data_IF_566185181840
#
_entry.id   IF_566185181840
#
_cell.length_a   1.000
_cell.length_b   1.000
_cell.length_c   1.000
_cell.angle_alpha   90.00
_cell.angle_beta   90.00
_cell.angle_gamma   90.00
#
_symmetry.space_group_name_H-M   'P 1'
#
loop_
_entity.id
_entity.type
_entity.pdbx_description
1 polymer ?
#
# COMPACT_ATOMS: atom_id res chain seq x y z
N UNK A 1 -15.28 0.75 38.96
CA UNK A 1 -14.75 1.29 40.78
C UNK A 1 -14.54 2.11 40.79
N UNK A 2 -14.97 2.64 41.92
CA UNK A 2 -14.63 4.23 42.70
C UNK A 2 -12.98 4.36 42.66
N UNK A 3 -12.68 5.72 41.66
CA UNK A 3 -11.29 6.33 41.67
C UNK A 3 -11.30 6.91 43.03
N UNK A 4 -10.86 6.33 44.34
CA UNK A 4 -10.56 6.64 45.57
C UNK A 4 -9.21 7.01 44.88
N UNK A 5 -9.17 8.84 45.54
CA UNK A 5 -7.80 9.38 45.64
C UNK A 5 -7.07 8.95 45.92
N UNK A 6 -5.94 8.14 45.33
CA UNK A 6 -4.56 8.08 45.71
C UNK A 6 -3.28 8.87 46.01
N UNK A 7 -3.67 9.13 47.60
CA UNK A 7 -2.38 9.80 48.27
C UNK A 7 -0.95 9.00 47.66
N UNK A 8 -0.78 9.98 46.80
CA UNK A 8 0.43 9.32 45.87
C UNK A 8 1.71 9.80 46.94
N UNK A 9 2.71 9.07 47.49
CA UNK A 9 3.81 9.52 48.17
C UNK A 9 4.91 9.86 47.29
N UNK A 10 5.96 11.24 47.49
CA UNK A 10 6.47 11.17 46.45
C UNK A 10 7.92 10.41 47.17
N UNK A 11 8.42 9.58 45.75
CA UNK A 11 9.59 8.70 45.73
C UNK A 11 10.58 9.08 45.81
N UNK A 12 12.01 8.07 46.93
CA UNK A 12 12.87 9.12 46.16
C UNK A 12 13.44 8.15 45.12
N UNK A 13 13.90 8.80 44.15
CA UNK A 13 14.02 8.37 42.62
C UNK A 13 15.63 8.61 42.25
N UNK A 14 16.44 8.37 42.92
CA UNK A 14 18.36 8.81 42.79
C UNK A 14 18.39 8.70 41.06
N UNK A 15 18.39 8.20 40.96
CA UNK A 15 18.37 7.55 39.10
C UNK A 15 17.83 8.61 37.90
N UNK A 16 16.52 8.53 38.70
CA UNK A 16 14.99 9.35 37.24
C UNK A 16 15.81 10.99 37.96
N UNK A 17 16.67 11.29 38.91
CA UNK A 17 16.75 12.91 39.38
C UNK A 17 18.07 13.30 38.03
N UNK A 18 18.88 11.99 38.20
CA UNK A 18 19.98 12.39 37.33
C UNK A 18 19.76 12.03 35.78
N UNK A 19 18.55 11.23 35.77
CA UNK A 19 18.07 11.59 34.33
C UNK A 19 17.14 11.88 33.56
N UNK A 20 16.74 12.68 34.11
CA UNK A 20 15.03 13.37 33.99
C UNK A 20 14.98 13.56 33.15
N UNK A 21 15.71 14.28 32.24
CA UNK A 21 15.61 14.73 30.88
C UNK A 21 15.53 13.62 29.78
N UNK A 22 16.00 12.49 29.80
CA UNK A 22 15.60 10.95 29.59
C UNK A 22 14.57 10.73 29.39
N UNK A 23 13.78 10.43 30.90
CA UNK A 23 12.61 10.33 31.70
C UNK A 23 12.06 11.05 30.18
N UNK A 24 11.61 12.08 30.47
CA UNK A 24 10.81 13.46 29.97
C UNK A 24 10.46 13.30 28.65
N UNK A 25 11.96 13.03 27.41
CA UNK A 25 12.18 12.74 26.39
C UNK A 25 11.10 11.10 25.94
N UNK A 26 11.94 10.20 26.42
CA UNK A 26 11.31 8.85 25.97
C UNK A 26 9.45 9.41 26.14
N UNK A 27 9.17 10.09 27.19
CA UNK A 27 7.63 10.14 27.55
C UNK A 27 7.06 11.08 26.90
N UNK A 28 7.50 11.95 26.12
CA UNK A 28 7.36 13.27 25.19
C UNK A 28 7.38 12.06 23.69
N UNK A 29 7.93 11.33 23.40
CA UNK A 29 7.96 10.41 22.45
C UNK A 29 7.37 9.25 21.79
N UNK A 30 6.63 8.48 23.22
CA UNK A 30 5.93 7.70 23.51
C UNK A 30 4.44 8.20 23.49
N UNK A 31 3.67 9.50 24.34
CA UNK A 31 2.62 9.98 24.37
C UNK A 31 2.67 10.85 23.27
N UNK A 32 3.42 11.96 22.61
CA UNK A 32 3.25 12.81 21.47
C UNK A 32 3.17 13.95 22.38
N UNK A 33 3.68 14.46 23.40
CA UNK A 33 3.25 15.35 24.08
C UNK A 33 4.48 16.40 24.76
N UNK A 34 4.62 17.53 25.07
CA UNK A 34 5.84 18.75 25.46
C UNK A 34 5.58 18.38 27.19
N UNK A 35 5.61 17.67 27.96
CA UNK A 35 6.53 17.69 29.35
C UNK A 35 7.31 18.15 29.50
N UNK A 36 7.33 18.82 30.27
CA UNK A 36 8.79 19.99 30.87
C UNK A 36 9.21 19.52 32.04
N UNK A 37 8.54 18.66 33.34
CA UNK A 37 8.97 18.54 34.42
C UNK A 37 8.60 16.51 34.67
N UNK A 38 9.17 16.20 35.31
CA UNK A 38 9.04 14.42 35.62
C UNK A 38 8.81 14.48 37.53
N UNK A 39 8.05 13.74 37.92
CA UNK A 39 7.65 13.43 39.06
C UNK A 39 7.58 12.17 39.87
N UNK A 40 8.73 11.65 40.52
CA UNK A 40 8.45 10.00 41.15
C UNK A 40 7.61 10.04 42.10
N UNK A 41 6.75 8.92 41.85
CA UNK A 41 5.51 8.25 42.77
C UNK A 41 5.61 6.92 43.02
N UNK A 42 5.46 7.07 44.71
CA UNK A 42 5.41 5.61 45.41
C UNK A 42 4.74 5.40 46.06
N UNK A 43 3.84 3.85 45.48
CA UNK A 43 2.36 3.42 45.64
C UNK A 43 2.70 2.11 46.22
N UNK A 44 1.72 0.95 45.66
CA UNK A 44 2.08 -0.42 45.46
C UNK A 44 2.65 -0.31 44.37
N UNK A 45 3.25 0.43 43.35
CA UNK A 45 4.17 0.18 42.50
C UNK A 45 4.49 1.42 42.60
N UNK A 46 6.00 1.77 42.55
CA UNK A 46 6.42 2.86 41.67
C UNK A 46 6.97 3.43 40.60
N UNK A 47 6.04 4.64 40.32
CA UNK A 47 5.97 5.14 39.03
C UNK A 47 6.35 6.76 39.11
N UNK A 48 6.84 6.79 37.54
CA UNK A 48 6.90 7.91 37.28
C UNK A 48 6.04 8.71 36.43
N UNK A 49 5.87 9.83 36.58
CA UNK A 49 5.19 10.90 35.53
C UNK A 49 5.87 12.27 34.92
N UNK A 50 5.79 12.54 33.65
CA UNK A 50 5.94 13.46 33.19
C UNK A 50 5.04 14.28 32.80
N UNK A 51 4.76 15.76 33.46
CA UNK A 51 3.89 16.74 33.63
C UNK A 51 4.36 18.60 32.83
N UNK A 52 3.15 18.43 32.83
CA UNK A 52 3.99 20.45 32.43
C UNK A 52 3.49 21.63 33.65
N UNK A 53 3.72 22.41 33.53
CA UNK A 53 3.94 23.54 33.94
C UNK A 53 2.37 23.92 35.02
N UNK A 54 1.18 23.27 33.84
CA UNK A 54 0.13 23.78 33.84
C UNK A 54 -0.81 22.99 34.60
N UNK A 55 -0.39 21.74 34.63
CA UNK A 55 -0.92 20.28 35.38
C UNK A 55 0.51 19.42 36.04
N UNK A 56 -0.23 19.07 37.33
CA UNK A 56 0.55 18.25 37.87
C UNK A 56 0.06 16.68 38.04
N UNK A 57 1.35 16.02 38.99
CA UNK A 57 0.95 14.46 39.03
C UNK A 57 -0.36 14.11 39.09
N UNK A 58 -1.15 15.23 40.09
CA UNK A 58 -2.25 14.47 40.47
C UNK A 58 -3.58 14.03 39.44
N UNK A 59 -3.43 14.84 37.76
CA UNK A 59 -3.68 15.36 36.96
C UNK A 59 -3.58 14.19 35.73
N UNK A 60 -2.68 13.55 36.11
CA UNK A 60 -2.13 11.92 35.12
C UNK A 60 -2.82 11.55 34.90
N UNK A 61 -3.38 10.86 33.61
CA UNK A 61 -4.31 9.64 33.52
C UNK A 61 -3.48 8.28 33.17
N UNK A 62 -4.58 7.69 33.44
CA UNK A 62 -4.41 5.75 33.83
C UNK A 62 -2.86 5.53 32.46
N UNK A 63 -3.35 5.93 31.58
CA UNK A 63 -2.23 5.94 30.36
C UNK A 63 -1.01 6.50 30.42
N UNK A 64 -1.07 7.55 30.93
CA UNK A 64 0.56 8.37 31.05
C UNK A 64 1.24 7.51 32.59
N UNK A 65 0.85 7.07 33.54
CA UNK A 65 0.92 6.30 34.41
C UNK A 65 1.91 4.69 34.30
N UNK A 66 0.82 4.41 33.34
CA UNK A 66 0.83 2.90 32.79
C UNK A 66 2.90 3.41 31.72
N UNK A 67 2.29 4.14 30.89
CA UNK A 67 3.84 4.85 29.94
C UNK A 67 4.78 5.22 31.39
N UNK A 68 4.75 5.58 32.28
CA UNK A 68 5.44 6.17 33.17
C UNK A 68 6.24 4.99 33.86
N UNK A 69 5.77 4.02 34.28
CA UNK A 69 6.10 2.65 34.49
C UNK A 69 7.04 1.82 33.52
N UNK A 70 6.42 1.67 31.98
CA UNK A 70 7.38 0.86 31.19
C UNK A 70 8.83 1.69 31.20
N UNK A 71 8.63 3.03 31.28
CA UNK A 71 9.90 4.27 31.17
C UNK A 71 10.64 3.75 31.75
N UNK A 72 10.58 3.22 33.40
CA UNK A 72 10.90 3.53 34.04
C UNK A 72 11.87 1.65 34.26
N UNK A 73 11.07 1.34 33.81
CA UNK A 73 11.34 -0.52 33.75
C UNK A 73 12.77 -0.42 33.04
N UNK A 74 12.73 0.28 31.34
CA UNK A 74 13.36 0.44 30.52
C UNK A 74 14.76 0.95 31.33
N UNK A 75 14.86 2.56 31.82
CA UNK A 75 15.82 2.90 33.11
C UNK A 75 16.60 2.32 34.02
N UNK A 76 15.37 1.49 34.54
CA UNK A 76 15.91 0.21 35.31
C UNK A 76 17.53 -0.60 34.62
N UNK A 77 16.98 -0.80 33.10
CA UNK A 77 17.61 -1.66 33.10
C UNK A 77 18.96 -0.88 32.33
N UNK A 78 18.88 0.15 31.98
CA UNK A 78 19.92 1.30 31.87
C UNK A 78 21.24 1.54 32.99
N UNK A 79 20.27 1.76 33.86
CA UNK A 79 21.37 1.60 35.45
C UNK A 79 21.55 0.44 35.39
N UNK A 80 21.36 -0.66 35.04
CA UNK A 80 21.80 -2.11 35.48
C UNK A 80 23.19 -2.10 34.48
N UNK A 81 22.92 -1.92 33.20
CA UNK A 81 24.01 -2.10 32.39
C UNK A 81 24.97 -1.16 32.18
N UNK A 82 25.29 0.14 33.56
CA UNK A 82 25.88 1.08 33.84
C UNK A 82 26.58 0.66 34.88
N UNK A 83 25.96 0.10 36.08
CA UNK A 83 26.38 -0.42 37.38
C UNK A 83 27.25 -2.00 37.06
N UNK A 84 26.73 -2.56 36.17
CA UNK A 84 27.17 -4.23 36.32
C UNK A 84 28.41 -4.36 34.44
N UNK A 85 29.40 -4.57 34.75
CA UNK A 85 30.28 -4.58 33.87
C UNK A 85 30.05 -5.90 32.97
N UNK A 86 29.08 -7.06 33.57
CA UNK A 86 29.21 -8.48 33.14
C UNK A 86 27.81 -8.38 32.42
N UNK A 87 26.60 -7.05 32.70
CA UNK A 87 25.45 -6.97 31.86
C UNK A 87 25.64 -8.26 30.79
N UNK A 88 24.76 -8.23 30.69
CA UNK A 88 24.06 -10.32 29.81
C UNK A 88 22.03 -9.75 29.18
N UNK A 89 22.10 -8.33 29.34
CA UNK A 89 20.52 -7.96 28.88
C UNK A 89 19.97 -8.52 29.89
N UNK A 90 18.63 -8.34 29.64
CA UNK A 90 17.26 -8.65 30.28
C UNK A 90 16.08 -9.49 29.26
N UNK A 91 15.26 -9.41 30.87
CA UNK A 91 13.84 -9.79 30.01
C UNK A 91 12.82 -8.82 30.73
N UNK A 92 11.83 -8.29 29.74
CA UNK A 92 10.81 -7.29 30.46
C UNK A 92 9.80 -7.78 30.00
N UNK A 93 8.99 -8.00 30.92
CA UNK A 93 7.51 -8.40 30.94
C UNK A 93 6.37 -7.02 31.25
N UNK A 94 5.19 -7.00 30.15
CA UNK A 94 4.33 -6.22 30.50
C UNK A 94 3.18 -6.35 29.63
N UNK A 95 2.39 -6.36 31.15
CA UNK A 95 0.68 -7.15 31.20
C UNK A 95 0.18 -5.56 30.25
N UNK A 96 -0.91 -6.18 29.68
CA UNK A 96 -1.99 -5.12 29.14
C UNK A 96 -1.02 -4.28 28.72
N UNK A 97 -0.52 -3.70 27.72
CA UNK A 97 0.63 -3.32 27.32
C UNK A 97 0.03 -1.76 26.30
N UNK A 98 -1.88 -2.22 26.08
CA UNK A 98 -2.53 -1.46 25.68
C UNK A 98 -3.05 -0.20 26.64
N UNK A 99 -3.28 -0.84 27.82
CA UNK A 99 -4.01 0.02 29.27
C UNK A 99 -3.77 1.50 29.01
N UNK A 100 -4.89 2.39 28.98
CA UNK A 100 -5.27 3.31 29.00
C UNK A 100 -4.34 4.31 27.99
N UNK A 101 -3.79 3.37 26.85
CA UNK A 101 -2.83 4.25 25.39
C UNK A 101 -3.58 4.56 24.24
N UNK A 102 -3.20 5.95 23.84
CA UNK A 102 -4.34 5.89 22.68
C UNK A 102 -3.61 5.47 21.71
N UNK A 103 -4.30 4.61 20.11
CA UNK A 103 -3.52 4.04 19.15
C UNK A 103 -2.51 4.91 18.99
N UNK A 104 -1.93 5.94 18.95
CA UNK A 104 -1.03 6.64 18.24
C UNK A 104 0.04 6.38 19.33
N UNK A 105 -0.10 6.49 20.25
CA UNK A 105 0.65 6.15 21.42
C UNK A 105 0.98 4.01 21.00
N UNK A 106 0.72 3.45 21.66
CA UNK A 106 0.40 2.27 21.27
C UNK A 106 1.40 1.95 19.89
N UNK A 107 1.48 2.44 18.80
CA UNK A 107 2.78 1.80 17.83
C UNK A 107 3.81 2.58 18.31
N UNK A 108 3.79 3.85 19.04
CA UNK A 108 5.18 3.96 19.48
C UNK A 108 5.89 3.46 20.35
N UNK A 109 4.98 3.25 21.12
CA UNK A 109 5.93 2.26 22.30
C UNK A 109 6.24 0.96 21.51
N UNK A 110 5.66 0.24 20.58
CA UNK A 110 6.38 -0.85 19.74
C UNK A 110 7.92 -0.26 19.16
N UNK A 111 8.25 0.75 18.81
CA UNK A 111 8.77 1.38 17.86
C UNK A 111 10.29 1.79 19.31
N UNK A 112 9.82 2.65 20.22
CA UNK A 112 10.59 2.78 21.59
C UNK A 112 11.13 1.42 21.94
N UNK A 113 9.99 0.45 22.09
CA UNK A 113 11.30 -0.75 22.80
C UNK A 113 11.69 -1.10 21.56
N UNK A 114 11.41 -1.27 20.52
CA UNK A 114 12.43 -1.89 19.16
C UNK A 114 13.63 -1.58 19.17
N UNK A 115 13.88 -0.06 20.12
CA UNK A 115 15.00 0.61 19.87
C UNK A 115 15.75 0.45 20.90
N UNK A 116 14.89 0.22 22.28
CA UNK A 116 15.99 0.00 23.63
C UNK A 116 16.20 -1.07 23.62
N UNK A 117 15.37 -2.15 22.93
CA UNK A 117 15.49 -3.60 23.56
C UNK A 117 16.96 -3.71 22.13
N UNK A 118 17.13 -3.33 21.39
CA UNK A 118 18.53 -3.09 20.75
C UNK A 118 20.14 -2.45 21.15
N UNK A 119 19.23 -1.35 22.50
CA UNK A 119 20.57 -0.45 23.00
C UNK A 119 20.79 -1.57 24.61
N UNK A 120 19.76 -1.77 25.10
CA UNK A 120 19.95 -2.92 26.55
C UNK A 120 19.98 -3.69 26.61
N UNK A 121 20.23 -4.89 25.37
CA UNK A 121 20.07 -6.33 24.80
C UNK A 121 18.82 -6.71 25.93
N UNK A 122 17.82 -6.39 25.38
CA UNK A 122 16.51 -6.66 26.31
C UNK A 122 15.20 -7.57 25.12
N UNK A 123 15.18 -8.41 25.52
CA UNK A 123 13.72 -9.30 25.25
C UNK A 123 12.11 -8.84 25.94
N UNK A 124 11.67 -8.60 25.35
CA UNK A 124 10.40 -7.92 25.74
C UNK A 124 8.96 -8.93 25.57
N UNK A 125 8.52 -9.50 26.07
CA UNK A 125 7.42 -10.20 26.30
C UNK A 125 6.02 -9.58 26.70
N UNK A 126 4.99 -8.99 25.57
CA UNK A 126 3.51 -8.81 26.07
C UNK A 126 2.44 -8.74 25.58
N UNK A 127 1.13 -8.81 26.40
CA UNK A 127 0.18 -8.97 26.55
C UNK A 127 -0.17 -7.48 25.67
N UNK A 128 -1.71 -7.48 25.13
CA UNK A 128 -2.44 -6.53 24.35
C UNK A 128 -3.96 -7.20 23.98
N UNK A 129 -4.99 -6.30 23.95
CA UNK A 129 -6.45 -7.03 23.61
C UNK A 129 -6.32 -5.74 22.62
N UNK A 130 -5.69 -4.72 22.07
CA UNK A 130 -6.21 -3.58 21.26
C UNK A 130 -5.15 -4.22 19.63
N UNK A 131 -6.88 -3.99 19.06
CA UNK A 131 -6.58 -4.54 17.70
C UNK A 131 -5.15 -3.19 16.66
N UNK A 132 -4.97 -2.34 17.39
CA UNK A 132 -4.04 -1.26 16.89
C UNK A 132 -2.79 -2.00 16.81
N UNK A 133 -2.09 -2.03 17.81
CA UNK A 133 -0.99 -3.03 18.30
C UNK A 133 -0.80 -4.38 18.06
N UNK A 134 -1.84 -5.54 17.83
CA UNK A 134 -1.97 -6.29 17.45
C UNK A 134 -1.30 -6.70 16.28
N UNK A 135 -2.15 -6.03 15.12
CA UNK A 135 -1.94 -5.41 13.80
C UNK A 135 -0.76 -4.71 13.52
N UNK A 136 -0.13 -4.16 14.32
CA UNK A 136 1.50 -3.44 14.17
C UNK A 136 2.51 -4.75 14.38
N UNK A 137 2.01 -4.92 15.52
CA UNK A 137 3.03 -6.39 16.00
C UNK A 137 2.99 -7.35 15.04
N UNK A 138 1.95 -7.75 14.30
CA UNK A 138 1.66 -8.80 13.33
C UNK A 138 2.81 -8.32 12.04
N UNK A 139 2.67 -7.38 11.76
CA UNK A 139 2.92 -7.05 10.51
C UNK A 139 4.33 -6.59 10.73
N UNK A 140 5.26 -6.47 11.68
CA UNK A 140 6.39 -6.44 12.03
C UNK A 140 6.88 -7.90 12.26
N UNK A 141 5.91 -8.74 12.65
CA UNK A 141 7.01 -9.91 12.88
C UNK A 141 6.45 -11.34 11.33
N UNK A 142 5.86 -10.54 10.48
CA UNK A 142 6.00 -11.01 8.79
C UNK A 142 7.42 -10.20 8.32
N UNK A 143 7.84 -9.25 8.82
CA UNK A 143 8.87 -8.54 7.78
C UNK A 143 10.17 -8.72 8.56
N UNK A 144 10.22 -8.80 10.17
CA UNK A 144 11.44 -9.13 10.66
C UNK A 144 11.01 -10.63 11.42
N UNK A 145 10.62 -11.68 10.91
CA UNK A 145 10.90 -12.92 11.46
C UNK A 145 11.75 -13.19 12.88
N UNK A 146 12.64 -12.84 12.94
CA UNK A 146 13.65 -13.26 13.88
C UNK A 146 13.92 -11.71 15.25
N UNK A 147 12.89 -11.04 14.94
CA UNK A 147 12.99 -10.16 15.57
C UNK A 147 11.89 -9.62 16.52
N UNK A 148 10.64 -10.68 15.72
CA UNK A 148 9.32 -9.66 16.20
C UNK A 148 8.67 -11.62 15.84
N UNK A 149 7.67 -11.88 16.99
CA UNK A 149 6.92 -13.43 17.06
C UNK A 149 4.98 -12.73 17.73
N UNK A 150 4.19 -12.64 16.76
CA UNK A 150 3.16 -12.82 17.24
C UNK A 150 2.16 -14.02 17.57
N UNK A 151 1.70 -14.42 18.62
CA UNK A 151 1.13 -15.50 19.22
C UNK A 151 -0.29 -15.40 19.68
N UNK A 152 -1.04 -15.48 18.74
CA UNK A 152 -2.45 -15.47 19.21
C UNK A 152 -3.14 -16.31 20.03
N UNK A 153 -4.12 -16.50 20.97
CA UNK A 153 -4.60 -17.09 21.92
C UNK A 153 -6.06 -16.74 22.12
N UNK A 154 -7.23 -17.71 22.13
CA UNK A 154 -8.62 -18.26 22.02
C UNK A 154 -8.96 -19.10 23.30
N UNK A 155 -9.92 -18.20 23.71
CA UNK A 155 -10.62 -19.02 24.61
C UNK A 155 -11.74 -19.43 23.85
N UNK A 156 -12.32 -19.26 22.96
CA UNK A 156 -13.26 -19.62 22.42
C UNK A 156 -14.82 -20.80 22.95
N UNK A 157 -13.52 -21.93 23.13
CA UNK A 157 -14.18 -23.13 23.10
C UNK A 157 -13.48 -23.53 25.25
N UNK A 158 -13.53 -22.57 25.73
CA UNK A 158 -13.59 -22.50 27.05
C UNK A 158 -12.09 -23.01 28.00
N UNK A 159 -11.31 -23.28 26.68
CA UNK A 159 -9.76 -23.56 27.32
C UNK A 159 -8.59 -22.50 26.32
N UNK A 160 -7.81 -21.96 26.64
CA UNK A 160 -7.06 -21.04 26.15
C UNK A 160 -6.15 -21.71 25.29
N UNK A 161 -6.52 -21.74 23.83
CA UNK A 161 -5.53 -22.35 23.02
C UNK A 161 -4.51 -21.46 21.94
N UNK A 162 -3.25 -22.10 21.63
CA UNK A 162 -2.15 -20.93 20.73
C UNK A 162 -3.29 -21.46 19.23
N UNK A 163 -3.18 -20.64 18.65
CA UNK A 163 -3.98 -20.18 17.52
C UNK A 163 -2.93 -19.87 16.55
N UNK A 164 -1.98 -21.52 16.18
CA UNK A 164 -0.67 -21.41 15.35
C UNK A 164 -1.33 -21.07 13.83
N UNK A 165 0.01 -20.09 12.91
CA UNK A 165 -0.47 -19.63 11.46
C UNK A 165 -1.48 -18.87 11.20
N UNK A 166 -2.30 -18.44 12.39
CA UNK A 166 -3.20 -17.41 11.79
C UNK A 166 -2.76 -16.22 11.22
N UNK A 167 -3.56 -16.01 9.99
CA UNK A 167 -3.28 -14.29 9.38
C UNK A 167 -4.02 -13.14 10.21
N UNK A 168 -3.53 -11.95 9.85
CA UNK A 168 -4.23 -10.88 10.49
C UNK A 168 -5.48 -10.74 10.73
N UNK A 169 -5.89 -11.15 9.24
CA UNK A 169 -7.44 -11.18 8.52
C UNK A 169 -8.18 -12.19 9.71
N UNK A 170 -7.68 -13.59 9.87
CA UNK A 170 -8.59 -14.04 10.57
C UNK A 170 -8.40 -14.11 12.57
N UNK A 171 -7.32 -13.74 13.01
CA UNK A 171 -7.39 -12.57 14.84
C UNK A 171 -8.52 -11.23 14.39
N UNK A 172 -7.91 -10.21 13.37
CA UNK A 172 -9.24 -9.35 13.43
C UNK A 172 -10.75 -9.86 13.17
N UNK A 173 -11.07 -11.10 12.86
CA UNK A 173 -12.06 -11.52 12.41
C UNK A 173 -12.83 -12.05 13.62
N UNK A 174 -11.72 -12.58 14.65
CA UNK A 174 -12.37 -13.44 15.97
C UNK A 174 -13.09 -11.88 17.10
N UNK A 175 -11.39 -11.24 16.91
CA UNK A 175 -11.40 -10.01 17.88
C UNK A 175 -12.94 -9.25 17.35
N UNK A 176 -12.88 -9.40 16.50
CA UNK A 176 -14.25 -8.40 15.92
C UNK A 176 -15.86 -9.23 16.05
N UNK A 177 -15.36 -10.73 16.60
CA UNK A 177 -16.56 -11.06 16.00
C UNK A 177 -17.54 -11.31 15.14
N UNK A 178 -16.89 -11.16 13.50
CA UNK A 178 -17.34 -11.18 11.94
C UNK A 178 -16.63 -12.72 11.28
N UNK A 179 -17.47 -13.26 10.54
CA UNK A 179 -17.78 -14.14 9.50
C UNK A 179 -16.31 -13.48 8.66
N UNK A 180 -15.60 -14.54 8.14
CA UNK A 180 -14.39 -14.35 6.84
C UNK A 180 -15.38 -15.44 6.01
N UNK A 181 -15.35 -15.20 5.18
CA UNK A 181 -15.62 -15.61 3.63
C UNK A 181 -13.96 -16.57 3.48
N UNK A 182 -13.93 -18.09 3.74
CA UNK A 182 -12.39 -18.61 3.57
C UNK A 182 -12.86 -19.40 2.37
N UNK A 183 -13.83 -19.40 1.80
CA UNK A 183 -14.63 -20.24 0.72
C UNK A 183 -13.51 -19.83 -0.40
N UNK A 184 -13.42 -18.39 -0.78
CA UNK A 184 -12.25 -18.36 -1.95
C UNK A 184 -11.06 -18.10 -1.84
N UNK A 185 -10.36 -19.29 -0.71
CA UNK A 185 -8.99 -19.55 -0.72
C UNK A 185 -8.44 -18.57 0.13
N UNK A 186 -7.03 -18.23 -0.38
CA UNK A 186 -5.93 -17.69 -0.03
C UNK A 186 -6.35 -15.90 0.17
N UNK A 187 -6.50 -15.28 1.29
CA UNK A 187 -7.07 -13.60 1.35
C UNK A 187 -5.71 -13.10 0.28
N UNK A 188 -5.50 -13.00 -0.36
CA UNK A 188 -4.78 -12.19 -1.29
C UNK A 188 -4.68 -10.83 -0.95
N UNK A 189 -4.03 -9.52 -0.58
CA UNK A 189 -4.30 -8.08 -0.38
C UNK A 189 -4.72 -7.70 -1.80
N UNK A 190 -5.50 -6.66 -1.88
CA UNK A 190 -5.87 -6.13 -3.49
C UNK A 190 -4.70 -4.87 -3.35
N UNK A 191 -4.01 -4.64 -4.55
CA UNK A 191 -2.74 -4.15 -4.77
C UNK A 191 -3.39 -2.62 -5.23
N UNK A 192 -2.97 -1.20 -5.29
CA UNK A 192 -3.27 -0.47 -5.74
C UNK A 192 -2.72 -0.41 -7.59
N UNK A 193 -3.14 -0.03 -8.22
CA UNK A 193 -2.69 0.42 -9.64
C UNK A 193 -2.87 1.61 -9.92
N UNK A 194 -2.10 2.44 -10.36
CA UNK A 194 -2.02 3.67 -10.75
C UNK A 194 -1.62 3.88 -11.97
N UNK A 195 -1.97 4.94 -13.05
CA UNK A 195 -1.90 5.09 -14.12
C UNK A 195 -1.57 6.45 -14.82
N UNK A 196 -1.05 6.53 -16.28
CA UNK A 196 -0.91 7.96 -16.18
C UNK A 196 -2.23 8.69 -16.66
N UNK A 197 -2.69 8.24 -16.82
CA UNK A 197 -4.35 8.87 -17.52
C UNK A 197 -5.33 8.33 -17.57
N UNK A 198 -6.82 8.51 -17.52
CA UNK A 198 -8.05 7.64 -17.52
C UNK A 198 -7.86 6.60 -19.37
N UNK A 199 -7.26 7.12 -20.20
CA UNK A 199 -7.14 6.48 -21.31
C UNK A 199 -6.58 4.90 -21.37
N UNK A 200 -5.55 4.82 -20.23
CA UNK A 200 -4.55 3.62 -19.69
C UNK A 200 -5.30 2.70 -18.86
N UNK A 201 -5.98 3.26 -17.83
CA UNK A 201 -6.69 2.89 -16.98
C UNK A 201 -8.25 1.82 -18.00
N UNK A 202 -9.05 2.67 -19.18
CA UNK A 202 -9.81 1.83 -19.83
C UNK A 202 -9.27 0.52 -20.38
N UNK A 203 -8.61 1.06 -20.96
CA UNK A 203 -7.42 -0.16 -21.97
C UNK A 203 -6.85 -1.40 -20.86
N UNK A 204 -6.67 -1.26 -19.51
CA UNK A 204 -5.96 -1.55 -18.40
C UNK A 204 -7.43 -2.89 -18.08
N UNK A 205 -8.07 -1.88 -18.09
CA UNK A 205 -9.96 -2.61 -17.60
C UNK A 205 -10.07 -3.56 -18.79
N UNK A 206 -9.83 -3.29 -19.53
CA UNK A 206 -10.04 -4.32 -20.74
C UNK A 206 -8.97 -5.10 -21.18
N UNK A 207 -7.69 -5.23 -20.62
CA UNK A 207 -6.76 -6.41 -20.53
C UNK A 207 -7.02 -7.86 -19.43
N UNK A 208 -7.62 -6.85 -18.63
CA UNK A 208 -7.94 -7.53 -17.04
C UNK A 208 -9.51 -8.05 -16.96
N UNK A 209 -9.96 -8.12 -18.55
CA UNK A 209 -11.45 -8.50 -18.51
C UNK A 209 -11.47 -9.95 -18.22
N UNK A 210 -12.35 -10.70 -17.16
CA UNK A 210 -12.30 -11.78 -17.09
C UNK A 210 -11.02 -12.76 -16.64
N UNK A 211 -10.48 -11.64 -16.30
CA UNK A 211 -8.93 -12.62 -15.50
C UNK A 211 -8.90 -12.63 -14.25
N UNK A 212 -8.43 -14.27 -13.62
CA UNK A 212 -8.35 -14.08 -12.52
C UNK A 212 -8.09 -13.39 -11.62
N UNK A 213 -6.71 -12.83 -11.84
CA UNK A 213 -5.59 -11.52 -10.98
C UNK A 213 -6.47 -10.05 -10.44
N UNK A 214 -7.30 -10.25 -11.52
CA UNK A 214 -8.45 -8.71 -11.48
C UNK A 214 -9.19 -8.54 -9.80
N UNK A 215 -9.51 -9.72 -9.52
CA UNK A 215 -10.14 -9.71 -8.23
C UNK A 215 -8.48 -9.13 -7.05
N UNK A 216 -7.21 -9.28 -7.46
CA UNK A 216 -6.58 -8.67 -6.35
C UNK A 216 -5.82 -7.19 -6.95
N UNK A 217 -6.59 -6.72 -7.68
CA UNK A 217 -6.25 -5.16 -8.22
C UNK A 217 -7.34 -4.24 -7.60
N UNK A 218 -6.56 -3.18 -7.49
CA UNK A 218 -7.19 -1.72 -7.39
C UNK A 218 -7.20 -0.42 -8.08
N UNK A 219 -7.91 -0.43 -9.55
CA UNK A 219 -7.52 0.86 -10.25
C UNK A 219 -7.48 2.22 -9.60
N UNK A 220 -6.49 2.82 -9.11
CA UNK A 220 -6.42 4.21 -8.42
C UNK A 220 -7.43 5.29 -9.34
N UNK A 221 -8.79 5.40 -10.06
CA UNK A 221 -8.63 5.87 -11.27
C UNK A 221 -9.00 7.73 -11.10
N UNK A 222 -8.67 8.28 -9.91
CA UNK A 222 -9.01 9.35 -9.98
C UNK A 222 -7.74 9.94 -9.85
N UNK A 223 -6.54 9.18 -9.64
CA UNK A 223 -5.26 9.49 -9.33
C UNK A 223 -4.13 9.06 -10.99
N UNK A 224 -3.45 10.38 -11.20
CA UNK A 224 -2.70 9.90 -12.24
C UNK A 224 -1.65 10.76 -12.52
N UNK A 225 -0.39 10.90 -12.48
CA UNK A 225 0.91 11.45 -12.54
C UNK A 225 1.06 11.05 -13.72
N UNK A 226 2.09 12.15 -14.17
CA UNK A 226 3.35 11.57 -15.36
C UNK A 226 4.22 10.64 -15.17
N UNK A 227 4.77 9.69 -16.14
CA UNK A 227 5.91 8.75 -15.82
C UNK A 227 6.77 9.18 -14.95
N UNK A 228 7.02 10.76 -15.64
CA UNK A 228 8.48 10.97 -14.65
C UNK A 228 8.27 11.23 -13.22
N UNK A 229 6.76 11.56 -12.85
CA UNK A 229 6.51 12.01 -11.48
C UNK A 229 6.45 10.45 -10.79
N UNK A 230 6.31 9.37 -10.99
CA UNK A 230 5.61 8.03 -10.85
C UNK A 230 7.21 7.77 -10.51
N UNK A 231 8.47 7.41 -11.38
CA UNK A 231 9.45 6.88 -11.51
C UNK A 231 10.45 7.77 -10.28
N UNK A 232 10.40 9.42 -9.67
CA UNK A 232 10.67 9.98 -9.06
C UNK A 232 10.61 9.40 -7.98
N UNK A 233 8.78 9.42 -7.50
CA UNK A 233 8.78 8.60 -6.07
C UNK A 233 9.07 7.00 -5.74
N UNK A 234 9.20 6.32 -7.07
CA UNK A 234 9.76 4.90 -6.98
C UNK A 234 11.30 5.31 -6.59
N UNK A 235 11.93 6.08 -7.24
CA UNK A 235 13.82 6.28 -7.11
C UNK A 235 14.25 7.17 -5.55
N UNK A 236 13.14 7.46 -5.05
CA UNK A 236 13.13 8.75 -3.18
C UNK A 236 12.40 7.29 -2.55
N UNK A 237 12.23 5.87 -3.20
CA UNK A 237 11.88 4.81 -2.27
C UNK A 237 10.44 5.33 -1.46
N UNK A 238 9.24 6.06 -1.76
CA UNK A 238 7.82 6.03 -1.39
C UNK A 238 7.41 4.89 -1.22
N UNK A 239 7.08 4.18 -0.15
CA UNK A 239 6.86 3.11 0.07
C UNK A 239 5.96 2.49 -1.09
N UNK A 240 4.27 3.32 -0.93
CA UNK A 240 3.54 3.00 -1.76
C UNK A 240 3.98 2.65 -3.14
N UNK A 241 4.76 3.83 -3.88
CA UNK A 241 4.72 3.48 -5.31
C UNK A 241 6.48 1.96 -5.66
N UNK A 242 7.05 2.01 -4.27
CA UNK A 242 8.98 1.36 -4.67
C UNK A 242 8.40 -0.04 -4.14
N UNK A 243 7.16 -0.26 -3.28
CA UNK A 243 7.18 -2.01 -2.67
C UNK A 243 5.38 -1.89 -2.81
N UNK A 244 4.63 -1.19 -2.57
CA UNK A 244 3.16 -1.80 -2.88
C UNK A 244 2.00 -1.33 -3.55
N UNK A 245 2.57 -0.90 -4.79
CA UNK A 245 1.42 -0.90 -5.85
C UNK A 245 2.57 -1.38 -7.06
N UNK A 246 1.66 -1.18 -7.42
CA UNK A 246 2.12 -1.01 -9.28
C UNK A 246 2.04 0.14 -9.94
N UNK A 247 2.67 0.44 -10.86
CA UNK A 247 2.51 1.87 -11.64
C UNK A 247 2.31 1.16 -13.13
N UNK A 248 1.51 1.59 -13.74
CA UNK A 248 1.10 1.07 -14.92
C UNK A 248 1.10 2.13 -16.32
N UNK A 249 2.17 1.68 -17.29
CA UNK A 249 2.78 2.98 -17.93
C UNK A 249 2.13 2.98 -18.93
N UNK A 250 2.35 4.07 -20.06
CA UNK A 250 2.27 3.60 -21.33
C UNK A 250 3.51 2.97 -22.21
N UNK A 251 3.04 2.37 -23.08
CA UNK A 251 3.84 1.41 -24.14
C UNK A 251 4.71 2.54 -24.41
N UNK A 252 4.80 3.45 -24.80
CA UNK A 252 5.97 4.67 -25.62
C UNK A 252 7.22 5.18 -24.26
N UNK A 253 6.38 4.50 -22.95
CA UNK A 253 7.59 5.16 -21.81
C UNK A 253 8.97 4.18 -21.75
N UNK A 254 8.83 2.76 -22.78
CA UNK A 254 9.49 1.96 -22.60
C UNK A 254 11.04 2.12 -22.38
N UNK A 255 11.68 3.06 -23.47
CA UNK A 255 13.02 4.02 -23.25
C UNK A 255 13.46 4.62 -21.45
N UNK A 256 12.24 4.86 -20.82
CA UNK A 256 13.04 5.60 -19.57
C UNK A 256 12.72 4.26 -18.62
N UNK A 257 12.04 3.13 -18.62
CA UNK A 257 11.53 1.97 -18.17
C UNK A 257 12.96 0.48 -18.20
N UNK A 258 13.31 0.70 -19.14
CA UNK A 258 14.15 -0.38 -20.29
C UNK A 258 16.10 -0.05 -19.52
N UNK A 259 16.29 -1.15 -18.83
CA UNK A 259 17.62 -1.40 -18.61
C UNK A 259 17.75 -1.03 -16.94
N UNK A 260 16.79 -0.36 -16.44
CA UNK A 260 16.44 0.09 -14.50
C UNK A 260 15.09 -1.04 -14.14
N UNK A 261 16.01 -1.78 -13.18
CA UNK A 261 14.74 -2.60 -12.34
C UNK A 261 13.58 -1.75 -11.42
N UNK A 262 12.75 -1.59 -12.44
CA UNK A 262 11.58 -1.22 -11.22
C UNK A 262 10.54 -2.46 -11.07
N UNK A 263 10.61 -2.84 -10.32
CA UNK A 263 9.88 -3.79 -9.72
C UNK A 263 8.16 -4.14 -9.44
N UNK A 264 8.38 -2.72 -9.41
CA UNK A 264 6.92 -2.13 -8.94
C UNK A 264 6.29 -1.60 -10.40
N UNK A 265 6.78 -1.52 -11.58
CA UNK A 265 6.59 -0.98 -13.04
C UNK A 265 5.92 -1.89 -13.63
N UNK A 266 4.85 -1.98 -14.44
CA UNK A 266 4.67 -2.33 -15.64
C UNK A 266 4.21 -1.47 -16.91
N UNK A 267 4.73 -1.64 -18.47
CA UNK A 267 3.73 -1.18 -19.26
C UNK A 267 2.99 -2.04 -20.27
N UNK A 268 2.25 -0.92 -20.72
CA UNK A 268 0.77 -1.54 -21.31
C UNK A 268 1.41 -1.93 -22.71
N UNK A 269 0.89 -3.00 -23.44
CA UNK A 269 0.92 -3.38 -24.59
C UNK A 269 1.40 -2.90 -25.56
N UNK A 270 1.93 -2.59 -26.65
CA UNK A 270 1.69 -1.91 -27.48
C UNK A 270 3.27 -1.04 -27.69
N UNK A 271 2.84 0.15 -28.83
CA UNK A 271 4.28 1.00 -29.28
C UNK A 271 4.13 2.51 -28.86
N UNK A 272 2.61 2.78 -29.09
CA UNK A 272 2.04 4.02 -28.33
C UNK A 272 1.09 4.04 -27.34
N UNK A 273 0.90 5.62 -26.38
CA UNK A 273 0.01 5.91 -25.75
C UNK A 273 -1.28 5.09 -26.33
N UNK A 274 -2.15 4.89 -25.22
CA UNK A 274 -3.24 4.32 -25.44
C UNK A 274 -4.54 4.92 -26.90
N UNK A 275 -4.84 6.27 -26.38
CA UNK A 275 -5.55 7.17 -27.45
C UNK A 275 -5.22 7.34 -29.11
N UNK A 276 -3.83 7.05 -29.30
CA UNK A 276 -3.12 6.96 -30.38
C UNK A 276 -2.95 5.55 -30.64
N UNK A 277 -2.89 4.91 -29.74
CA UNK A 277 -3.23 3.39 -30.64
C UNK A 277 -4.40 2.31 -30.86
N UNK A 278 -5.40 3.35 -30.05
CA UNK A 278 -6.68 2.84 -30.40
C UNK A 278 -7.15 3.46 -31.94
N UNK A 279 -6.71 4.93 -31.81
CA UNK A 279 -7.09 5.82 -32.89
C UNK A 279 -6.32 4.90 -34.41
N UNK A 280 -5.12 4.68 -34.30
CA UNK A 280 -4.27 4.01 -35.65
C UNK A 280 -4.73 2.89 -36.07
N UNK A 281 -5.29 1.56 -34.91
CA UNK A 281 -5.87 0.53 -34.72
C UNK A 281 -7.35 0.20 -35.53
N UNK A 282 -8.38 1.54 -35.17
CA UNK A 282 -9.14 1.84 -36.17
C UNK A 282 -9.10 2.29 -37.27
N UNK A 283 -7.92 3.23 -37.80
CA UNK A 283 -7.97 4.00 -38.84
C UNK A 283 -7.19 2.90 -39.88
N UNK A 284 -6.39 1.85 -39.10
CA UNK A 284 -6.08 0.83 -40.52
C UNK A 284 -6.47 -0.17 -40.73
N UNK A 285 -8.31 -0.24 -40.19
CA UNK A 285 -9.29 -0.89 -40.62
C UNK A 285 -9.93 -0.63 -41.96
N UNK A 286 -10.08 -1.83 -42.77
CA UNK A 286 -10.81 -1.48 -43.85
C UNK A 286 -11.66 -0.88 -43.71
N UNK A 287 -12.23 -0.14 -44.92
CA UNK A 287 -13.65 0.41 -44.99
C UNK A 287 -15.28 -0.64 -44.99
N UNK A 288 -14.72 -1.69 -45.41
CA UNK A 288 -15.68 -2.95 -46.10
C UNK A 288 -15.63 -3.86 -44.43
N UNK A 289 -14.85 -3.51 -43.12
CA UNK A 289 -14.46 -4.43 -42.39
C UNK A 289 -15.73 -4.53 -41.30
N UNK A 290 -16.16 -5.89 -40.93
CA UNK A 290 -17.07 -6.40 -40.53
C UNK A 290 -17.40 -5.20 -38.94
N UNK A 291 -16.16 -4.63 -38.31
CA UNK A 291 -16.52 -3.81 -36.96
C UNK A 291 -17.36 -2.31 -37.35
N UNK A 292 -17.18 -2.05 -38.81
CA UNK A 292 -18.14 -0.90 -38.74
C UNK A 292 -19.67 -1.24 -39.07
N UNK A 293 -19.78 -2.02 -39.25
CA UNK A 293 -21.72 -2.67 -38.89
C UNK A 293 -21.78 -3.44 -37.80
N UNK A 294 -22.24 -2.18 -37.38
CA UNK A 294 -22.33 -2.51 -35.42
C UNK A 294 -24.16 -2.05 -34.95
N UNK A 295 -24.17 -2.24 -34.21
CA UNK A 295 -25.77 -1.46 -33.25
C UNK A 295 -25.60 -0.41 -33.04
N UNK A 296 -24.42 0.71 -32.43
CA UNK A 296 -24.14 2.10 -32.26
C UNK A 296 -24.54 2.93 -33.63
N UNK A 297 -24.12 2.01 -34.79
CA UNK A 297 -24.18 2.85 -36.09
C UNK A 297 -22.69 3.19 -36.16
N UNK A 298 -21.97 3.45 -35.11
CA UNK A 298 -20.36 3.35 -35.56
C UNK A 298 -20.17 3.03 -36.48
N UNK A 299 -19.86 3.95 -37.84
CA UNK A 299 -19.44 4.10 -39.30
C UNK A 299 -18.17 4.27 -39.21
N UNK A 300 -17.25 3.91 -40.46
CA UNK A 300 -16.55 4.30 -40.61
C UNK A 300 -16.22 6.01 -40.88
N UNK A 301 -17.13 6.74 -41.78
CA UNK A 301 -17.42 7.78 -41.66
C UNK A 301 -17.83 8.32 -40.33
N UNK A 302 -18.76 7.92 -39.80
CA UNK A 302 -18.48 8.62 -38.19
C UNK A 302 -17.40 8.97 -37.54
N UNK A 303 -16.59 7.59 -37.38
CA UNK A 303 -15.30 7.59 -37.07
C UNK A 303 -13.94 8.53 -37.67
N UNK A 304 -14.30 8.68 -39.06
CA UNK A 304 -13.42 10.05 -39.87
C UNK A 304 -13.77 11.26 -39.18
N UNK A 305 -15.28 11.40 -39.10
CA UNK A 305 -15.87 12.82 -38.51
C UNK A 305 -14.71 13.39 -37.13
N UNK A 306 -15.45 11.89 -36.32
CA UNK A 306 -14.70 12.03 -34.52
C UNK A 306 -13.14 12.19 -34.79
N UNK A 307 -12.59 11.82 -35.57
CA UNK A 307 -10.98 12.18 -35.49
C UNK A 307 -10.64 13.17 -36.42
N UNK A 308 -11.60 13.81 -37.43
CA UNK A 308 -11.58 14.75 -38.40
C UNK A 308 -10.18 15.62 -38.14
N UNK A 309 -9.94 16.50 -36.58
CA UNK A 309 -8.83 17.37 -35.83
C UNK A 309 -7.78 16.27 -35.86
N UNK A 310 -7.05 15.40 -35.82
CA UNK A 310 -6.25 14.05 -35.65
C UNK A 310 -5.77 14.09 -36.83
N UNK A 311 -6.62 13.61 -37.87
CA UNK A 311 -6.30 13.58 -39.49
C UNK A 311 -5.80 14.56 -39.99
N UNK A 312 -6.50 15.86 -39.96
CA UNK A 312 -5.87 17.15 -40.31
C UNK A 312 -4.57 17.84 -39.61
N UNK A 313 -4.39 17.38 -38.47
CA UNK A 313 -3.54 18.04 -37.84
C UNK A 313 -1.93 17.31 -37.91
N UNK A 314 -2.01 16.07 -38.30
CA UNK A 314 -1.30 15.30 -38.28
C UNK A 314 -0.78 14.52 -39.98
N UNK A 315 -1.99 15.38 -40.89
CA UNK A 315 -1.67 14.79 -42.02
C UNK A 315 -1.82 13.52 -42.31
N UNK A 316 -2.92 13.05 -41.82
CA UNK A 316 -2.81 11.46 -41.90
C UNK A 316 -3.68 11.29 -43.26
N UNK A 317 -3.56 10.19 -43.70
CA UNK A 317 -3.89 10.35 -44.98
C UNK A 317 -3.65 8.94 -45.75
N UNK A 318 -4.40 8.28 -46.34
CA UNK A 318 -3.74 6.78 -47.41
C UNK A 318 -3.79 5.80 -46.98
N UNK A 319 -3.85 4.26 -46.74
CA UNK A 319 -4.18 3.76 -46.08
C UNK A 319 -2.60 2.77 -45.28
N UNK A 320 -1.78 3.19 -45.31
CA UNK A 320 -0.03 2.85 -44.71
C UNK A 320 0.18 3.94 -44.15
N UNK A 321 -0.28 4.26 -42.26
CA UNK A 321 -0.02 5.13 -41.70
C UNK A 321 0.91 4.45 -40.48
N UNK A 322 1.90 5.01 -40.02
CA UNK A 322 2.10 4.93 -39.22
C UNK A 322 2.57 5.78 -37.77
N UNK A 323 1.18 5.95 -36.82
CA UNK A 323 1.06 7.23 -35.97
C UNK A 323 2.31 7.93 -35.54
N UNK A 324 2.96 7.02 -35.21
CA UNK A 324 4.11 7.38 -34.24
C UNK A 324 5.13 8.37 -35.31
N UNK A 325 5.40 8.05 -36.56
CA UNK A 325 6.18 8.48 -37.58
C UNK A 325 5.81 10.38 -37.61
N UNK A 326 3.67 10.18 -37.63
CA UNK A 326 3.45 11.31 -37.92
C UNK A 326 3.40 12.54 -36.65
N UNK A 327 3.72 11.84 -35.67
CA UNK A 327 3.88 12.26 -34.48
C UNK A 327 5.13 13.39 -34.33
N UNK A 328 5.88 12.45 -34.58
CA UNK A 328 7.33 12.53 -34.66
C UNK A 328 7.56 13.73 -35.15
N UNK A 329 7.06 13.89 -36.85
CA UNK A 329 7.40 14.56 -37.57
C UNK A 329 6.42 15.73 -37.49
N UNK A 330 5.46 16.08 -36.58
CA UNK A 330 4.74 16.94 -36.58
C UNK A 330 5.68 18.30 -35.72
N UNK A 331 5.07 19.94 -36.69
CA UNK A 331 5.62 20.71 -36.16
C UNK A 331 4.53 22.19 -35.74
N UNK A 332 3.33 21.36 -35.68
CA UNK A 332 2.07 22.57 -35.54
C UNK A 332 2.31 22.88 -33.68
N UNK A 333 1.74 23.67 -33.35
CA UNK A 333 1.67 24.43 -32.62
C UNK A 333 0.66 23.25 -31.30
N UNK A 334 -0.08 22.43 -31.55
CA UNK A 334 -0.68 21.88 -30.66
C UNK A 334 0.30 20.56 -30.09
N UNK A 335 -0.28 20.40 -28.65
CA UNK A 335 0.75 19.54 -28.02
C UNK A 335 -0.35 18.35 -28.75
N UNK A 336 -0.07 17.29 -29.58
CA UNK A 336 0.03 15.91 -29.74
C UNK A 336 -0.96 15.01 -28.68
N UNK A 337 -0.88 14.82 -28.02
CA UNK A 337 -1.49 14.25 -26.59
C UNK A 337 -2.91 14.84 -26.63
N UNK A 338 -3.06 16.01 -26.63
CA UNK A 338 -4.29 17.03 -26.28
C UNK A 338 -5.42 16.41 -27.60
N UNK A 339 -4.82 17.05 -28.89
CA UNK A 339 -5.62 16.47 -30.24
C UNK A 339 -5.94 14.96 -30.13
N UNK A 340 -4.83 13.95 -29.11
CA UNK A 340 -5.59 12.58 -29.32
C UNK A 340 -6.70 12.45 -28.45
N UNK A 341 -6.38 13.10 -26.99
CA UNK A 341 -7.50 13.05 -26.44
C UNK A 341 -8.80 13.54 -26.21
N UNK A 342 -8.87 14.53 -27.54
CA UNK A 342 -10.42 15.19 -27.74
C UNK A 342 -11.24 14.46 -28.88
N UNK A 343 -10.16 13.49 -29.76
CA UNK A 343 -10.84 11.86 -30.39
C UNK A 343 -11.30 11.49 -29.24
N UNK A 344 -10.66 10.93 -28.38
CA UNK A 344 -10.70 9.35 -27.48
C UNK A 344 -12.06 9.99 -26.22
N UNK A 345 -12.24 11.35 -26.45
CA UNK A 345 -13.30 11.68 -25.39
C UNK A 345 -14.81 12.28 -26.00
N UNK A 346 -14.60 12.17 -27.88
CA UNK A 346 -15.99 12.80 -28.45
C UNK A 346 -16.56 11.67 -28.07
N UNK A 347 -18.16 11.84 -28.01
CA UNK A 347 -19.24 11.85 -27.63
C UNK A 347 -19.36 10.16 -28.40
N UNK A 348 -19.17 9.67 -29.24
CA UNK A 348 -19.56 9.10 -30.58
C UNK A 348 -18.42 8.31 -30.05
N UNK A 349 -17.45 8.30 -30.21
CA UNK A 349 -15.93 7.31 -29.91
C UNK A 349 -16.64 6.61 -28.12
N UNK A 350 -16.55 7.51 -27.03
CA UNK A 350 -17.15 7.15 -25.29
C UNK A 350 -18.33 6.07 -25.73
N UNK A 351 -19.33 6.34 -26.55
CA UNK A 351 -20.23 5.05 -26.47
C UNK A 351 -19.75 3.62 -26.84
N UNK A 352 -19.00 4.28 -27.78
CA UNK A 352 -18.21 2.83 -28.63
C UNK A 352 -17.70 1.99 -26.88
N UNK A 353 -16.61 2.59 -26.46
CA UNK A 353 -15.71 2.60 -25.64
C UNK A 353 -16.98 1.65 -24.36
N UNK A 354 -18.11 2.19 -24.22
CA UNK A 354 -18.87 1.55 -23.26
C UNK A 354 -19.52 0.81 -23.54
N UNK A 355 -19.60 0.22 -24.89
CA UNK A 355 -20.56 -1.27 -25.31
C UNK A 355 -19.99 -2.37 -24.47
N UNK A 356 -18.85 -2.42 -23.40
CA UNK A 356 -18.35 -3.55 -22.76
C UNK A 356 -17.66 -4.72 -23.58
N UNK A 357 -18.46 -5.92 -23.47
CA UNK A 357 -17.62 -7.01 -23.94
C UNK A 357 -18.17 -7.16 -25.61
N UNK A 358 -18.73 -6.27 -25.95
CA UNK A 358 -19.16 -6.50 -27.51
C UNK A 358 -18.24 -6.67 -28.63
N UNK A 359 -18.17 -7.27 -29.94
CA UNK A 359 -17.20 -7.05 -30.66
C UNK A 359 -16.17 -5.87 -31.38
N UNK A 360 -17.49 -4.73 -31.38
CA UNK A 360 -16.97 -3.78 -31.69
C UNK A 360 -16.36 -2.79 -30.63
N UNK A 361 -16.34 -3.24 -29.46
CA UNK A 361 -15.64 -2.53 -28.03
C UNK A 361 -14.10 -2.21 -29.18
N UNK A 362 -13.60 -1.03 -29.11
CA UNK A 362 -12.31 -0.71 -30.07
C UNK A 362 -11.08 -1.48 -29.37
N UNK A 363 -11.19 -1.50 -27.93
CA UNK A 363 -10.28 -1.89 -27.02
C UNK A 363 -10.30 -3.67 -27.07
N UNK A 364 -11.61 -4.29 -27.16
CA UNK A 364 -12.00 -5.88 -27.23
C UNK A 364 -11.30 -6.27 -28.73
N UNK A 365 -11.24 -5.56 -30.03
CA UNK A 365 -11.29 -5.88 -30.74
C UNK A 365 -9.82 -5.70 -30.97
N UNK A 366 -9.15 -4.44 -30.75
CA UNK A 366 -7.64 -4.51 -30.98
C UNK A 366 -6.82 -5.72 -30.07
N UNK A 367 -7.80 -6.25 -28.92
CA UNK A 367 -6.89 -7.11 -27.78
C UNK A 367 -7.19 -8.24 -28.65
N UNK A 368 -8.18 -8.42 -28.97
CA UNK A 368 -8.21 -9.83 -30.38
C UNK A 368 -7.61 -9.81 -31.30
N UNK A 369 -6.76 -9.25 -31.76
CA UNK A 369 -6.34 -9.28 -32.84
C UNK A 369 -4.80 -8.97 -32.54
N UNK A 370 -4.24 -9.15 -31.05
CA UNK A 370 -2.87 -8.63 -30.41
C UNK A 370 -2.89 -10.04 -29.75
N UNK A 371 -3.41 -11.20 -29.65
CA UNK A 371 -3.30 -11.90 -28.67
C UNK A 371 -1.48 -12.28 -27.72
N UNK A 372 -0.60 -12.19 -28.98
CA UNK A 372 0.91 -12.41 -28.45
C UNK A 372 1.33 -11.46 -27.21
N UNK A 373 1.15 -10.25 -27.42
CA UNK A 373 1.61 -8.50 -26.86
C UNK A 373 0.50 -8.99 -25.40
N UNK A 374 -0.75 -9.13 -25.76
CA UNK A 374 -1.80 -9.50 -24.24
C UNK A 374 -1.35 -10.41 -23.63
N UNK A 375 -0.76 -11.78 -23.82
CA UNK A 375 0.03 -12.39 -23.22
C UNK A 375 1.26 -12.32 -22.64
N UNK A 376 1.72 -11.46 -22.87
CA UNK A 376 3.61 -11.02 -22.87
C UNK A 376 2.94 -10.00 -21.66
N UNK A 377 2.27 -9.00 -22.03
CA UNK A 377 1.47 -8.08 -21.11
C UNK A 377 1.39 -8.74 -19.12
N UNK A 378 -0.05 -9.78 -19.52
CA UNK A 378 -0.11 -10.72 -18.39
C UNK A 378 0.41 -10.93 -17.69
N UNK A 379 1.86 -11.93 -18.15
CA UNK A 379 2.87 -12.38 -17.72
C UNK A 379 3.31 -11.46 -16.63
N UNK A 380 4.15 -10.10 -17.89
CA UNK A 380 4.70 -9.16 -16.91
C UNK A 380 4.01 -8.65 -15.92
N UNK A 381 2.43 -8.48 -15.51
CA UNK A 381 1.61 -7.62 -14.60
C UNK A 381 1.88 -8.87 -13.70
N UNK A 382 1.28 -10.15 -14.25
CA UNK A 382 1.48 -11.30 -12.75
C UNK A 382 2.65 -11.10 -11.99
N UNK A 383 4.08 -11.21 -12.89
CA UNK A 383 4.98 -11.30 -12.26
C UNK A 383 5.28 -9.87 -11.27
N UNK A 384 4.71 -8.74 -11.71
CA UNK A 384 4.75 -7.43 -10.89
C UNK A 384 4.20 -7.35 -9.86
N UNK A 385 2.95 -7.97 -9.73
CA UNK A 385 2.21 -8.06 -8.92
C UNK A 385 2.29 -9.40 -7.66
N UNK A 386 3.27 -10.47 -8.18
CA UNK A 386 4.07 -11.25 -7.48
C UNK A 386 4.90 -10.97 -6.13
N UNK A 387 5.96 -10.09 -7.35
CA UNK A 387 7.00 -9.11 -6.50
C UNK A 387 6.70 -8.30 -5.55
N UNK A 388 5.21 -7.25 -6.06
CA UNK A 388 4.59 -6.74 -4.59
C UNK A 388 3.89 -6.88 -3.12
N UNK A 389 3.38 -8.49 -3.71
CA UNK A 389 2.51 -9.05 -2.71
C UNK A 389 3.70 -10.15 -2.08
N UNK A 390 4.89 -10.66 -2.63
CA UNK A 390 5.97 -10.82 -1.48
C UNK A 390 6.66 -9.62 -0.91
N UNK A 391 7.04 -8.46 -1.69
CA UNK A 391 7.85 -7.78 -1.19
C UNK A 391 7.30 -6.80 0.01
N UNK A 392 5.58 -6.06 -0.26
CA UNK A 392 5.31 -4.73 0.35
C UNK A 392 4.13 -5.29 1.14
N UNK A 393 3.78 -6.51 0.85
CA UNK A 393 2.81 -7.44 1.89
C UNK A 393 3.31 -8.77 2.47
N UNK A 394 4.58 -8.94 2.33
CA UNK A 394 4.96 -10.18 3.02
C UNK A 394 4.15 -11.13 3.07
N UNK A 395 3.48 -11.17 1.57
CA UNK A 395 2.70 -13.05 1.06
C UNK A 395 3.94 -13.86 1.16
N UNK A 396 3.27 -15.15 1.73
CA UNK A 396 3.98 -16.52 1.57
C UNK A 396 4.31 -16.81 -0.31
N UNK A 397 5.56 -16.87 -0.53
CA UNK A 397 5.38 -17.59 -1.69
C UNK A 397 4.44 -18.49 -2.44
N UNK A 398 4.14 -19.60 -1.73
CA UNK A 398 3.18 -20.80 -1.87
C UNK A 398 1.62 -20.49 -2.50
N UNK A 399 1.34 -19.37 -1.22
CA UNK A 399 0.31 -18.50 -1.34
C UNK A 399 -0.31 -17.68 -2.75
N UNK A 400 1.09 -17.45 -3.22
CA UNK A 400 1.07 -16.99 -4.97
C UNK A 400 0.89 -17.57 -6.07
N UNK A 401 0.83 -18.97 -5.55
CA UNK A 401 0.27 -19.94 -6.43
C UNK A 401 -1.50 -19.61 -7.43
N UNK A 402 -1.91 -18.97 -6.25
CA UNK A 402 -3.41 -18.45 -6.86
C UNK A 402 -3.47 -17.42 -7.61
N UNK A 403 -2.49 -16.69 -8.17
CA UNK A 403 -2.34 -15.72 -8.77
C UNK A 403 -2.09 -16.49 -10.18
N UNK A 404 -3.42 -16.50 -10.68
CA UNK A 404 -3.13 -16.87 -12.44
C UNK A 404 -3.84 -15.96 -13.19
N UNK A 405 -3.34 -16.39 -14.70
CA UNK A 405 -3.55 -15.38 -16.19
C UNK A 405 -3.98 -16.49 -16.75
N UNK A 406 -5.04 -16.28 -17.37
CA UNK A 406 -5.61 -16.69 -18.18
C UNK A 406 -5.06 -16.18 -20.38
N UNK A 407 -4.35 -17.22 -20.96
CA UNK A 407 -3.83 -16.63 -22.14
C UNK A 407 -5.06 -16.54 -22.84
N UNK A 408 -4.66 -15.77 -23.80
CA UNK A 408 -5.86 -15.68 -24.62
C UNK A 408 -5.01 -16.60 -26.03
N UNK A 409 -6.21 -17.38 -26.52
CA UNK A 409 -5.87 -18.29 -27.66
C UNK A 409 -5.24 -17.44 -28.63
N UNK A 410 -4.32 -17.65 -29.46
CA UNK A 410 -3.46 -17.28 -30.55
C UNK A 410 -4.15 -17.30 -31.71
#
# INVERSE_FOLDING_TARGET
YPIAARDYKLGDFDYLEQHTKDFIALTNELLNRNASLATGTDGTISSAVAHGENYDQDSVSAGEDNAGQIILALMSFRKLKEDYADYKGGLLLIDEADAGLFPTAQVNLLKMLDRECKNLDLQVVMTSHSPVLIEYAYEQSRQFRRKYKTIYLSNTYGNVQVMQDWSWAQISADINTKTIDTSSGVSLPRINIYFEDKEAEDFFATLLYRQPIKKFTNPMSEVSLGCSNYLQLIQKKVPEFSERSIVCLDADQGSQVTGKSYKTVTLLPGHLPPDQLVFEHLYKLPAAHPFWKNDLQFTRDVFTNAAREVLNEFSINGDSVEVKERVAAYTGTKKPREVFKRFYKSVEFQKLLTSGAKPYNPWKHWADNNPVLINEFLENFKTAVHGVMSIGYAVDVTKLAALEVKPRKV
#
